data_IF_520749162853
#
_entry.id   IF_520749162853
#
_cell.length_a   1.000
_cell.length_b   1.000
_cell.length_c   1.000
_cell.angle_alpha   90.00
_cell.angle_beta   90.00
_cell.angle_gamma   90.00
#
_symmetry.space_group_name_H-M   'P 1'
#
loop_
_entity.id
_entity.type
_entity.pdbx_description
1 polymer ?
#
# COMPACT_ATOMS: atom_id res chain seq x y z
N UNK A 1 -29.56 46.81 61.52
CA UNK A 1 -29.18 45.50 62.04
C UNK A 1 -28.00 44.89 61.85
N UNK A 2 -27.48 44.27 62.88
CA UNK A 2 -26.41 43.22 62.18
C UNK A 2 -26.01 42.10 61.72
N UNK A 3 -25.24 41.83 60.79
CA UNK A 3 -24.73 40.20 61.03
C UNK A 3 -23.92 40.33 59.28
N UNK A 4 -22.76 39.77 59.51
CA UNK A 4 -21.48 39.00 60.32
C UNK A 4 -21.86 37.70 59.10
N UNK A 5 -20.65 37.21 58.86
CA UNK A 5 -19.46 36.00 57.96
C UNK A 5 -18.39 36.80 57.16
N UNK A 6 -17.63 36.47 56.93
CA UNK A 6 -16.52 35.55 57.06
C UNK A 6 -16.05 34.46 56.28
N UNK A 7 -14.93 34.93 55.58
CA UNK A 7 -13.97 34.51 55.07
C UNK A 7 -13.88 32.99 54.67
N UNK A 8 -13.29 33.17 53.16
CA UNK A 8 -11.97 32.33 52.85
C UNK A 8 -11.83 32.29 51.15
N UNK A 9 -10.45 33.09 51.26
CA UNK A 9 -9.37 32.58 50.27
C UNK A 9 -9.00 31.65 49.79
N UNK A 10 -9.38 30.24 49.06
CA UNK A 10 -8.59 29.10 48.54
C UNK A 10 -7.46 29.32 47.42
N UNK A 11 -6.21 29.25 47.21
CA UNK A 11 -5.64 29.14 46.01
C UNK A 11 -5.76 28.22 45.19
N UNK A 12 -5.73 27.51 44.31
CA UNK A 12 -6.05 26.77 43.21
C UNK A 12 -4.76 26.38 42.44
N UNK A 13 -3.31 25.72 42.81
CA UNK A 13 -2.83 25.71 42.21
C UNK A 13 -3.25 24.07 41.82
N UNK A 14 -3.69 24.07 40.45
CA UNK A 14 -3.47 22.78 39.85
C UNK A 14 -3.07 22.73 38.39
N UNK A 15 -2.44 22.58 37.43
CA UNK A 15 -2.16 22.53 35.95
C UNK A 15 -1.49 22.23 35.25
N UNK A 16 -0.94 20.98 35.47
CA UNK A 16 0.42 20.24 34.60
C UNK A 16 0.15 18.67 34.30
N UNK A 17 -0.76 18.08 34.60
CA UNK A 17 -1.15 16.95 33.84
C UNK A 17 -2.71 16.09 33.38
N UNK A 18 -2.65 16.91 31.96
CA UNK A 18 -3.45 16.76 31.15
C UNK A 18 -3.33 16.94 29.41
N UNK A 19 -1.92 16.50 28.78
CA UNK A 19 -1.81 16.54 27.90
C UNK A 19 -1.88 15.10 27.33
N UNK A 20 -0.96 13.82 28.40
CA UNK A 20 -0.79 12.05 27.89
C UNK A 20 -2.06 11.80 27.77
N UNK A 21 -3.71 11.66 28.25
CA UNK A 21 -4.42 11.11 28.07
C UNK A 21 -5.50 11.55 26.66
N UNK A 22 -4.48 12.97 26.40
CA UNK A 22 -5.39 13.40 25.29
C UNK A 22 -4.34 12.88 23.95
N UNK A 23 -3.38 12.06 23.83
CA UNK A 23 -2.58 11.78 23.10
C UNK A 23 -3.23 10.22 22.82
N UNK A 24 -3.44 9.42 23.56
CA UNK A 24 -3.88 7.89 23.83
C UNK A 24 -4.97 8.09 23.30
N UNK A 25 -6.04 8.49 23.80
CA UNK A 25 -7.21 8.38 22.86
C UNK A 25 -7.49 8.85 21.58
N UNK A 26 -6.43 9.81 21.10
CA UNK A 26 -6.08 10.21 19.18
C UNK A 26 -5.71 8.41 18.92
N UNK A 27 -4.87 8.31 19.20
CA UNK A 27 -4.12 7.01 18.88
C UNK A 27 -4.70 5.83 18.66
N UNK A 28 -5.59 5.40 19.80
CA UNK A 28 -6.93 4.44 20.03
C UNK A 28 -7.16 4.63 19.10
N UNK A 29 -8.34 6.12 18.83
CA UNK A 29 -9.45 6.13 17.86
C UNK A 29 -8.67 6.05 15.95
N UNK A 30 -7.81 6.37 16.25
CA UNK A 30 -6.61 6.32 15.09
C UNK A 30 -6.84 4.83 14.39
N UNK A 31 -6.19 4.18 15.41
CA UNK A 31 -6.11 2.35 14.89
C UNK A 31 -7.37 1.62 14.79
N UNK A 32 -8.37 2.03 15.92
CA UNK A 32 -9.85 1.64 15.43
C UNK A 32 -10.37 2.30 13.79
N UNK A 33 -10.43 3.31 13.76
CA UNK A 33 -10.95 3.99 12.52
C UNK A 33 -10.06 3.10 11.07
N UNK A 34 -8.64 3.29 11.42
CA UNK A 34 -7.86 1.85 10.28
C UNK A 34 -8.64 0.77 10.07
N UNK A 35 -9.05 0.14 11.83
CA UNK A 35 -9.11 -1.28 11.94
C UNK A 35 -10.55 -1.60 11.20
N UNK A 36 -11.84 -0.56 11.56
CA UNK A 36 -12.79 -0.60 11.02
C UNK A 36 -12.73 -0.17 9.17
N UNK A 37 -12.00 0.90 8.58
CA UNK A 37 -11.83 1.26 7.46
C UNK A 37 -11.15 -0.34 6.64
N UNK A 38 -10.50 -1.00 6.95
CA UNK A 38 -9.97 -1.93 6.68
C UNK A 38 -11.19 -3.34 6.95
N UNK A 39 -11.43 -3.47 7.43
CA UNK A 39 -12.90 -3.99 7.63
C UNK A 39 -14.14 -3.84 6.66
N UNK A 40 -13.84 -2.45 6.47
CA UNK A 40 -15.49 -2.06 5.79
C UNK A 40 -15.24 -1.93 4.35
N UNK A 41 -13.31 -2.05 3.91
CA UNK A 41 -12.72 -2.30 2.51
C UNK A 41 -12.86 -4.07 2.62
N UNK A 42 -12.60 -4.92 3.01
CA UNK A 42 -12.51 -6.76 3.21
C UNK A 42 -14.03 -6.89 2.99
N UNK A 43 -14.78 -5.95 3.39
CA UNK A 43 -17.14 -6.60 3.14
C UNK A 43 -17.12 -6.21 1.94
N UNK A 44 -16.76 -4.45 1.74
CA UNK A 44 -17.10 -4.36 0.17
C UNK A 44 -16.52 -4.84 -0.85
N UNK A 45 -15.30 -5.19 -0.68
CA UNK A 45 -14.60 -6.67 -1.62
C UNK A 45 -15.45 -8.21 -1.00
N UNK A 46 -15.78 -8.71 -0.31
CA UNK A 46 -16.44 -9.47 -0.06
C UNK A 46 -18.03 -9.24 -0.47
N UNK A 47 -18.31 -7.86 -0.32
CA UNK A 47 -20.24 -8.03 -0.88
C UNK A 47 -19.80 -8.01 -2.61
N UNK A 48 -19.21 -7.55 -3.12
CA UNK A 48 -18.63 -7.12 -4.56
C UNK A 48 -18.64 -8.85 -5.50
N UNK A 49 -17.55 -9.83 -4.36
CA UNK A 49 -17.45 -10.72 -5.12
C UNK A 49 -18.69 -12.12 -4.62
N UNK A 50 -19.52 -11.58 -3.51
CA UNK A 50 -20.49 -12.51 -3.92
C UNK A 50 -21.85 -11.78 -4.82
N UNK A 51 -22.28 -10.76 -5.25
CA UNK A 51 -22.56 -10.04 -6.46
C UNK A 51 -22.05 -10.93 -7.51
N UNK A 52 -21.31 -11.03 -7.74
CA UNK A 52 -20.33 -11.29 -9.19
C UNK A 52 -20.47 -13.14 -8.98
N UNK A 53 -20.47 -13.80 -7.85
CA UNK A 53 -20.99 -15.02 -8.06
C UNK A 53 -22.56 -15.14 -8.17
N UNK A 54 -23.25 -14.36 -7.56
CA UNK A 54 -24.86 -14.31 -8.02
C UNK A 54 -25.13 -14.24 -9.18
N UNK A 55 -24.68 -13.29 -9.92
CA UNK A 55 -24.65 -13.14 -11.34
C UNK A 55 -23.90 -14.33 -12.23
N UNK A 56 -22.92 -14.89 -12.17
CA UNK A 56 -22.52 -15.82 -12.55
C UNK A 56 -23.60 -17.01 -12.51
N UNK A 57 -24.38 -17.44 -11.42
CA UNK A 57 -25.03 -18.20 -11.78
C UNK A 57 -26.65 -18.08 -12.49
N UNK A 58 -26.86 -16.53 -11.95
CA UNK A 58 -28.00 -16.31 -12.90
C UNK A 58 -27.88 -15.85 -14.52
N UNK A 59 -26.83 -16.26 -14.94
CA UNK A 59 -26.39 -16.32 -16.70
C UNK A 59 -25.92 -17.76 -16.83
N UNK A 60 -25.65 -19.03 -15.96
CA UNK A 60 -25.41 -20.16 -16.03
C UNK A 60 -27.08 -21.04 -16.41
N UNK A 61 -27.46 -19.86 -15.73
CA UNK A 61 -28.76 -20.94 -15.34
C UNK A 61 -29.92 -20.12 -17.22
N UNK A 62 -29.76 -19.10 -16.96
CA UNK A 62 -29.66 -18.76 -18.61
C UNK A 62 -29.39 -19.40 -19.65
N UNK A 63 -27.84 -19.56 -20.17
CA UNK A 63 -27.64 -20.51 -20.65
C UNK A 63 -27.75 -21.68 -21.14
N UNK A 64 -28.05 -22.46 -19.79
CA UNK A 64 -28.32 -23.74 -20.28
C UNK A 64 -30.15 -23.96 -20.48
N UNK A 65 -30.59 -22.57 -20.22
CA UNK A 65 -32.05 -22.81 -20.82
C UNK A 65 -32.39 -22.48 -22.89
N UNK A 66 -31.63 -22.12 -23.20
CA UNK A 66 -31.73 -22.43 -24.35
C UNK A 66 -29.90 -21.86 -25.09
N UNK A 67 -29.67 -23.60 -26.64
CA UNK A 67 -29.03 -23.08 -27.64
C UNK A 67 -27.88 -23.48 -27.35
N UNK A 68 -27.13 -24.10 -29.00
CA UNK A 68 -25.64 -23.94 -29.55
C UNK A 68 -24.44 -24.39 -28.74
N UNK A 69 -24.11 -25.29 -28.21
CA UNK A 69 -22.69 -25.76 -27.78
C UNK A 69 -21.71 -25.01 -28.02
N UNK A 70 -21.56 -24.37 -29.18
CA UNK A 70 -20.47 -23.49 -29.80
C UNK A 70 -20.13 -21.93 -29.13
N UNK A 71 -21.49 -21.58 -29.10
CA UNK A 71 -21.94 -20.08 -28.14
C UNK A 71 -21.44 -20.30 -26.70
N UNK A 72 -22.33 -21.24 -26.06
CA UNK A 72 -21.83 -21.51 -24.66
C UNK A 72 -20.62 -22.06 -24.11
N UNK A 73 -20.06 -22.97 -25.05
CA UNK A 73 -18.76 -22.50 -24.93
C UNK A 73 -17.16 -21.28 -24.99
N UNK A 74 -17.60 -20.57 -25.34
CA UNK A 74 -17.37 -19.10 -25.72
C UNK A 74 -17.55 -18.69 -24.62
N UNK A 75 -18.86 -18.61 -24.18
CA UNK A 75 -19.56 -17.65 -22.54
C UNK A 75 -18.65 -18.37 -21.62
N UNK A 76 -18.96 -19.59 -21.48
CA UNK A 76 -18.48 -20.25 -20.13
C UNK A 76 -16.83 -20.18 -20.21
N UNK A 77 -15.99 -20.11 -21.05
CA UNK A 77 -14.70 -19.61 -21.20
C UNK A 77 -14.51 -17.68 -20.41
N UNK A 78 -15.35 -16.86 -21.41
CA UNK A 78 -15.03 -15.97 -21.19
C UNK A 78 -15.69 -15.42 -19.14
N UNK A 79 -16.15 -15.87 -18.82
CA UNK A 79 -16.86 -15.85 -17.51
C UNK A 79 -15.98 -16.67 -16.72
N UNK A 80 -15.21 -17.77 -16.71
CA UNK A 80 -14.07 -18.32 -16.25
C UNK A 80 -12.86 -17.68 -16.07
N UNK A 81 -12.56 -17.05 -17.39
CA UNK A 81 -11.09 -16.22 -17.53
C UNK A 81 -11.84 -14.72 -16.42
N UNK A 82 -13.23 -14.31 -16.49
CA UNK A 82 -13.35 -12.91 -15.71
C UNK A 82 -13.46 -13.68 -14.11
N UNK A 83 -13.75 -14.84 -13.67
CA UNK A 83 -14.03 -15.05 -12.34
C UNK A 83 -12.36 -15.65 -11.62
N UNK A 84 -11.44 -15.78 -12.17
CA UNK A 84 -9.93 -16.46 -12.57
C UNK A 84 -9.28 -15.17 -12.13
N UNK A 85 -9.60 -13.79 -12.76
CA UNK A 85 -9.37 -12.50 -12.89
C UNK A 85 -9.60 -11.86 -11.46
N UNK A 86 -10.80 -12.22 -11.13
CA UNK A 86 -11.24 -11.94 -9.57
C UNK A 86 -10.97 -11.90 -8.66
N UNK A 87 -10.61 -13.96 -8.96
CA UNK A 87 -10.14 -14.40 -7.67
C UNK A 87 -8.84 -13.89 -7.87
N UNK A 88 -7.96 -13.93 -8.70
CA UNK A 88 -6.46 -13.48 -9.04
C UNK A 88 -6.56 -11.93 -7.62
N UNK A 89 -7.54 -11.13 -7.80
CA UNK A 89 -7.22 -9.95 -7.75
C UNK A 89 -7.51 -9.91 -6.11
N UNK A 90 -8.69 -10.52 -5.94
CA UNK A 90 -9.01 -11.29 -4.27
C UNK A 90 -8.36 -11.59 -3.47
N UNK A 91 -7.14 -12.63 -3.93
CA UNK A 91 -6.13 -13.36 -3.32
C UNK A 91 -4.92 -12.76 -3.34
N UNK A 92 -5.05 -10.92 -3.86
CA UNK A 92 -3.68 -10.35 -3.98
C UNK A 92 -2.84 -10.79 -5.26
N UNK A 93 -2.72 -11.06 -6.08
CA UNK A 93 -1.84 -12.59 -6.78
C UNK A 93 -1.88 -11.84 -8.02
N UNK A 94 -2.78 -10.76 -8.31
CA UNK A 94 -2.51 -9.59 -9.70
C UNK A 94 -2.01 -8.45 -9.30
N UNK A 95 -1.07 -7.85 -9.55
CA UNK A 95 0.13 -6.54 -9.70
C UNK A 95 -0.22 -5.72 -10.89
N UNK A 96 -1.19 -6.30 -11.44
CA UNK A 96 -1.39 -5.45 -13.01
C UNK A 96 -2.19 -4.12 -12.70
N UNK A 97 -2.94 -4.01 -11.68
CA UNK A 97 -4.04 -2.60 -11.26
C UNK A 97 -2.97 -1.55 -10.91
N UNK A 98 -1.75 -1.80 -10.22
CA UNK A 98 -0.82 -0.53 -10.08
C UNK A 98 -0.61 -0.16 -11.14
N UNK A 99 -0.76 -0.43 -12.54
CA UNK A 99 -0.60 0.52 -13.53
C UNK A 99 -1.32 1.83 -13.18
N UNK A 100 -2.64 1.73 -12.73
CA UNK A 100 -4.00 2.51 -13.07
C UNK A 100 -3.09 3.73 -12.01
N UNK A 101 -2.37 3.30 -10.95
CA UNK A 101 -1.59 4.44 -10.01
C UNK A 101 -0.91 5.14 -10.62
N UNK A 102 -0.23 5.14 -11.85
CA UNK A 102 0.64 6.26 -12.38
C UNK A 102 0.64 7.56 -12.00
N UNK A 103 1.73 8.37 -11.35
CA UNK A 103 1.25 9.47 -11.53
C UNK A 103 1.01 10.17 -9.89
N UNK A 104 0.47 9.13 -8.96
CA UNK A 104 -0.02 9.10 -7.80
C UNK A 104 1.12 8.42 -6.59
N UNK A 105 1.17 9.35 -5.96
CA UNK A 105 2.56 9.19 -4.80
C UNK A 105 2.17 7.90 -4.13
N UNK A 106 3.02 7.17 -3.71
CA UNK A 106 2.90 5.97 -3.01
C UNK A 106 2.00 6.01 -1.38
N UNK A 107 1.96 7.10 -0.84
CA UNK A 107 1.69 7.19 0.52
C UNK A 107 -0.26 7.63 0.43
N UNK A 108 -0.89 7.60 -0.79
CA UNK A 108 -1.69 7.83 -0.89
C UNK A 108 -2.46 6.72 -1.49
N UNK A 109 -2.22 6.15 -2.29
CA UNK A 109 -2.39 4.49 -2.74
C UNK A 109 -2.10 3.62 -1.62
N UNK A 110 -1.19 3.80 -0.54
CA UNK A 110 -1.11 2.99 0.25
C UNK A 110 0.16 1.78 -0.02
N UNK A 111 0.80 1.97 -1.19
CA UNK A 111 1.93 1.36 -1.97
C UNK A 111 2.56 0.20 -1.31
N UNK A 112 3.13 1.09 0.43
CA UNK A 112 3.79 -0.02 0.67
C UNK A 112 3.06 -0.54 1.97
N UNK A 113 1.71 -0.26 2.06
CA UNK A 113 1.32 -0.38 3.37
C UNK A 113 0.62 -2.22 3.34
N UNK A 114 0.04 -2.25 4.53
CA UNK A 114 -0.67 -3.90 4.12
C UNK A 114 -1.83 -4.15 2.92
N UNK A 115 -2.64 -3.21 2.56
CA UNK A 115 -3.56 -3.47 1.40
C UNK A 115 -2.84 -2.97 0.13
N UNK A 116 -1.60 -3.02 -0.17
CA UNK A 116 -0.63 -2.88 -1.49
C UNK A 116 -0.36 -4.80 -1.98
N UNK A 117 -0.41 -4.87 -2.66
CA UNK A 117 -0.84 -6.46 -3.57
C UNK A 117 1.20 -6.93 -3.63
N UNK A 118 1.82 -5.84 -3.38
CA UNK A 118 3.79 -6.00 -3.54
C UNK A 118 3.87 -6.27 -1.99
N UNK A 119 2.83 -6.28 -0.69
CA UNK A 119 3.47 -5.97 0.62
C UNK A 119 4.00 -7.69 1.32
N UNK A 120 3.28 -8.56 0.59
CA UNK A 120 3.72 -10.03 0.87
C UNK A 120 5.51 -10.04 0.56
N UNK A 121 5.48 -10.01 -1.10
CA UNK A 121 6.85 -10.28 -1.81
C UNK A 121 7.89 -9.00 -1.07
N UNK A 122 7.73 -7.58 -0.71
CA UNK A 122 8.53 -6.69 -0.31
C UNK A 122 8.89 -7.35 1.32
N UNK A 123 7.60 -8.03 2.01
CA UNK A 123 8.35 -8.19 3.22
C UNK A 123 9.27 -9.83 3.47
N UNK A 124 8.96 -10.04 2.14
CA UNK A 124 9.94 -11.42 2.00
C UNK A 124 11.40 -11.23 2.11
N UNK A 125 11.52 -9.55 0.70
CA UNK A 125 12.33 -9.68 0.46
C UNK A 125 13.73 -8.99 0.88
N UNK A 126 12.78 -7.82 1.61
CA UNK A 126 13.90 -7.19 2.91
C UNK A 126 13.74 -7.68 4.38
N UNK A 127 12.99 -7.96 5.06
CA UNK A 127 12.86 -8.86 6.14
C UNK A 127 12.83 -7.54 7.06
N UNK A 128 13.96 -7.58 8.04
CA UNK A 128 13.78 -6.54 9.13
C UNK A 128 14.64 -5.00 8.85
N UNK A 129 14.59 -5.02 7.08
CA UNK A 129 15.00 -3.69 6.56
C UNK A 129 13.77 -2.85 5.48
N UNK A 130 12.61 -3.49 5.84
CA UNK A 130 11.17 -3.07 5.26
C UNK A 130 10.63 -1.70 6.24
N UNK A 131 11.46 -1.73 7.05
CA UNK A 131 10.95 -0.49 7.99
C UNK A 131 12.35 0.64 7.15
N UNK A 132 13.59 0.35 7.44
CA UNK A 132 14.58 0.99 6.66
C UNK A 132 14.02 1.89 5.62
N UNK A 133 13.68 0.97 4.50
CA UNK A 133 13.04 1.30 3.50
C UNK A 133 11.83 2.33 3.52
N UNK A 134 10.97 1.92 4.36
CA UNK A 134 9.71 3.06 4.72
C UNK A 134 10.22 4.27 4.62
N UNK A 135 11.31 4.42 5.84
CA UNK A 135 11.79 5.57 6.18
C UNK A 135 13.16 6.45 5.61
N UNK A 136 13.07 5.68 4.48
CA UNK A 136 14.59 6.11 3.05
C UNK A 136 13.41 6.34 2.07
N UNK A 137 11.90 6.30 1.81
CA UNK A 137 11.07 6.68 1.31
C UNK A 137 10.28 7.97 1.89
N UNK A 138 10.33 8.24 2.85
CA UNK A 138 9.75 9.09 3.52
C UNK A 138 9.52 10.79 2.63
N UNK A 139 10.48 11.19 1.71
CA UNK A 139 10.39 12.18 1.18
C UNK A 139 10.42 11.43 -0.45
N UNK A 140 9.45 11.09 -1.32
CA UNK A 140 8.95 10.13 -2.42
C UNK A 140 8.52 10.99 -3.53
N UNK A 141 8.95 10.59 -5.06
CA UNK A 141 8.37 10.91 -6.08
C UNK A 141 6.49 9.68 -6.44
N UNK A 142 6.37 10.60 -7.42
CA UNK A 142 5.24 9.58 -7.43
C UNK A 142 5.82 8.22 -8.16
N UNK A 143 4.69 7.11 -8.35
CA UNK A 143 4.97 6.16 -9.04
C UNK A 143 4.81 6.21 -10.30
N UNK A 144 6.17 5.99 -11.01
CA UNK A 144 6.55 5.94 -12.14
C UNK A 144 6.08 5.22 -13.15
N UNK A 145 6.31 4.92 -14.54
CA UNK A 145 6.47 3.85 -15.05
C UNK A 145 7.76 4.67 -16.34
N UNK A 146 8.73 3.53 -16.65
CA UNK A 146 9.65 3.17 -17.88
C UNK A 146 9.90 2.22 -17.89
N UNK A 147 9.46 0.95 -18.88
CA UNK A 147 9.30 -0.29 -18.74
C UNK A 147 8.85 -1.32 -17.71
N UNK A 148 9.06 -0.59 -16.26
CA UNK A 148 8.64 -1.09 -15.26
C UNK A 148 7.75 -0.64 -14.36
N UNK A 149 7.07 -0.33 -13.44
CA UNK A 149 7.00 0.36 -12.43
C UNK A 149 7.85 0.78 -11.43
N UNK A 150 7.83 1.94 -11.46
CA UNK A 150 9.36 2.65 -10.38
C UNK A 150 8.67 3.64 -9.21
N UNK A 151 9.22 3.82 -8.29
CA UNK A 151 9.48 5.26 -7.45
C UNK A 151 10.63 5.28 -6.97
N UNK A 152 11.41 6.14 -6.67
CA UNK A 152 12.37 6.77 -5.64
C UNK A 152 11.78 7.58 -4.89
N UNK A 153 12.73 7.88 -3.48
CA UNK A 153 12.64 8.43 -2.55
C UNK A 153 14.48 8.53 -1.45
N UNK A 154 13.65 9.28 -0.84
CA UNK A 154 14.75 9.61 0.29
C UNK A 154 14.22 9.96 1.49
N UNK A 155 14.92 10.05 2.94
CA UNK A 155 14.62 9.95 4.38
C UNK A 155 14.54 11.72 4.31
N UNK A 156 13.26 12.10 4.96
CA UNK A 156 13.84 13.78 5.08
C UNK A 156 14.90 14.34 5.17
N UNK A 157 15.05 15.21 4.61
CA UNK A 157 16.00 16.01 4.53
C UNK A 157 17.64 15.15 4.68
N UNK A 158 17.66 14.30 4.39
CA UNK A 158 18.64 12.92 3.92
C UNK A 158 19.55 12.21 2.58
N UNK A 159 19.07 13.52 1.81
CA UNK A 159 19.35 13.16 0.42
C UNK A 159 20.73 12.73 -0.12
N UNK A 160 21.04 11.97 -0.71
CA UNK A 160 22.39 11.16 -0.85
C UNK A 160 23.17 10.42 0.17
N UNK A 161 22.63 10.19 1.60
CA UNK A 161 22.69 9.37 2.41
C UNK A 161 21.70 8.40 3.10
N UNK A 162 20.82 8.30 2.72
CA UNK A 162 19.08 7.73 3.13
C UNK A 162 18.28 7.39 2.01
N UNK A 163 18.46 6.89 1.22
CA UNK A 163 17.51 6.74 -0.28
C UNK A 163 17.08 5.28 -0.03
N UNK A 164 16.14 5.45 -1.49
CA UNK A 164 15.55 3.70 -1.51
C UNK A 164 15.01 4.28 -3.42
N UNK A 165 15.21 3.30 -4.03
CA UNK A 165 14.30 2.86 -4.83
C UNK A 165 13.68 1.53 -4.88
N UNK A 166 12.73 1.37 -5.76
CA UNK A 166 11.34 0.85 -5.88
C UNK A 166 11.63 0.08 -7.20
N UNK A 167 11.70 -1.06 -8.04
CA UNK A 167 11.25 -1.33 -9.15
C UNK A 167 10.12 -2.30 -9.39
N UNK A 168 9.08 -2.45 -10.00
CA UNK A 168 7.90 -3.32 -9.76
C UNK A 168 7.47 -4.39 -11.19
N UNK A 169 8.09 -4.77 -11.40
CA UNK A 169 7.72 -5.94 -12.61
C UNK A 169 6.08 -6.68 -12.19
N UNK A 170 5.33 -5.57 -13.07
CA UNK A 170 3.62 -6.24 -12.73
C UNK A 170 3.48 -7.55 -13.31
N UNK A 171 3.88 -7.35 -14.62
CA UNK A 171 3.75 -9.42 -15.23
C UNK A 171 4.41 -9.84 -14.71
N UNK A 172 5.69 -10.23 -13.98
CA UNK A 172 6.49 -11.46 -13.60
C UNK A 172 6.56 -11.31 -11.99
N UNK A 173 6.09 -10.67 -11.87
CA UNK A 173 5.64 -10.23 -10.08
C UNK A 173 7.23 -10.52 -9.20
N UNK A 174 8.25 -9.54 -10.29
CA UNK A 174 9.81 -9.27 -9.78
C UNK A 174 9.71 -7.99 -8.90
N UNK A 175 9.94 -7.92 -7.68
CA UNK A 175 10.70 -6.45 -7.48
C UNK A 175 12.32 -6.39 -6.87
N UNK A 176 12.85 -5.13 -7.29
CA UNK A 176 14.09 -4.90 -7.23
C UNK A 176 13.83 -3.77 -5.91
N UNK A 177 14.92 -3.34 -5.14
CA UNK A 177 14.76 -2.49 -3.98
C UNK A 177 16.48 -2.57 -3.54
N UNK A 178 16.88 -1.03 -4.25
CA UNK A 178 18.00 -0.25 -3.87
C UNK A 178 17.94 0.38 -3.03
N UNK A 179 18.49 0.14 -1.56
CA UNK A 179 18.23 0.71 0.06
C UNK A 179 20.11 1.18 0.01
N UNK A 180 20.08 2.71 0.18
CA UNK A 180 20.94 3.68 0.52
C UNK A 180 21.35 3.53 1.93
N UNK A 181 22.24 3.36 2.60
CA UNK A 181 22.17 3.49 4.43
C UNK A 181 23.79 4.04 4.32
N UNK A 182 23.60 5.26 4.80
CA UNK A 182 24.59 5.84 5.18
C UNK A 182 25.61 5.86 4.04
N UNK A 183 24.99 6.47 2.50
CA UNK A 183 25.47 6.57 1.62
C UNK A 183 26.06 5.12 0.82
N UNK A 184 25.99 4.03 1.12
CA UNK A 184 25.94 2.98 0.83
C UNK A 184 24.53 2.25 0.18
N UNK A 185 24.95 1.82 -0.77
CA UNK A 185 23.92 1.12 -1.58
C UNK A 185 23.78 -0.36 -1.35
N UNK A 186 22.68 -0.72 -1.24
CA UNK A 186 22.64 -2.13 -1.11
C UNK A 186 21.24 -2.85 -2.24
N UNK A 187 21.32 -3.77 -2.89
CA UNK A 187 20.51 -4.40 -3.77
C UNK A 187 19.64 -5.48 -3.19
N UNK A 188 18.45 -5.42 -3.55
CA UNK A 188 17.73 -6.46 -2.62
C UNK A 188 16.94 -7.41 -4.09
N UNK A 189 16.68 -7.88 -4.71
CA UNK A 189 15.94 -8.44 -5.83
C UNK A 189 15.62 -9.62 -5.62
N UNK A 190 14.01 -9.50 -6.16
CA UNK A 190 13.73 -11.15 -6.71
C UNK A 190 14.64 -12.13 -7.69
N UNK A 191 14.48 -13.10 -7.62
CA UNK A 191 14.93 -14.17 -8.31
C UNK A 191 14.64 -13.80 -9.98
N UNK A 192 15.76 -14.37 -10.75
CA UNK A 192 15.59 -14.13 -12.05
C UNK A 192 16.56 -13.30 -13.03
N UNK A 193 16.26 -12.52 -14.13
CA UNK A 193 16.88 -11.30 -14.46
C UNK A 193 16.68 -9.94 -14.10
N UNK A 194 17.80 -9.22 -14.10
CA UNK A 194 17.42 -8.05 -13.83
C UNK A 194 16.68 -7.16 -14.37
N UNK A 195 15.63 -6.12 -13.47
CA UNK A 195 15.19 -5.45 -13.57
C UNK A 195 15.75 -3.62 -14.25
N UNK A 196 14.98 -4.09 -15.64
CA UNK A 196 15.33 -2.49 -16.25
C UNK A 196 15.27 -1.41 -15.52
N UNK A 197 16.22 -0.78 -15.49
CA UNK A 197 16.48 0.45 -14.40
C UNK A 197 16.12 1.86 -14.78
N UNK A 198 15.48 2.42 -14.84
CA UNK A 198 14.89 3.93 -15.06
C UNK A 198 15.35 4.89 -15.10
N UNK A 199 15.85 5.90 -16.27
CA UNK A 199 16.52 6.87 -15.94
C UNK A 199 16.87 7.78 -14.59
N UNK A 200 15.85 8.01 -14.23
CA UNK A 200 15.55 8.56 -12.27
C UNK A 200 16.42 7.86 -11.57
N UNK A 201 16.10 6.96 -11.83
CA UNK A 201 17.29 5.18 -11.19
C UNK A 201 18.41 5.51 -10.93
N UNK A 202 18.84 5.52 -12.33
CA UNK A 202 20.39 5.30 -13.06
C UNK A 202 20.73 6.74 -12.73
N UNK A 203 20.13 7.88 -12.74
CA UNK A 203 20.60 9.34 -11.94
C UNK A 203 20.46 9.51 -10.56
N UNK A 204 20.14 9.04 -9.79
CA UNK A 204 20.16 8.55 -8.50
C UNK A 204 21.43 7.90 -8.14
N UNK A 205 21.58 6.55 -8.69
CA UNK A 205 22.52 6.14 -8.94
C UNK A 205 24.01 6.79 -9.03
N UNK A 206 23.66 7.47 -10.33
CA UNK A 206 25.23 8.10 -10.87
C UNK A 206 25.66 9.04 -9.64
N UNK A 207 24.38 9.43 -8.97
CA UNK A 207 24.88 10.94 -8.29
C UNK A 207 25.59 10.24 -6.70
N UNK A 208 24.65 8.94 -6.32
CA UNK A 208 25.37 8.23 -5.21
C UNK A 208 26.85 8.02 -5.36
N UNK A 209 27.57 7.42 -6.53
CA UNK A 209 28.62 7.26 -6.88
C UNK A 209 29.80 8.50 -7.34
N UNK A 210 29.12 9.78 -7.00
CA UNK A 210 29.74 10.81 -7.04
C UNK A 210 30.48 12.09 -5.83
N UNK A 211 30.06 11.46 -4.82
CA UNK A 211 30.14 11.65 -3.42
C UNK A 211 31.42 10.34 -2.61
#
# INVERSE_FOLDING_TARGET
MKMLGLVATVPLVFGLVACDKAMESVQKQGNAAVENATRDAASAVAAEAREALDKVKQQADEALAGVDASGVAAEVKRHGDALKDSARRLAGNDWKPLDDYVGQYPRDIGLFSEVSPITPELKKLLGAKLETFRANMGTQGPLSREQVLYVTGNKPHQGGDEMAYLLIDTAQRRLEVGLVEHGRLTVYASPGEALARPKDVQTMLSNLNSV
#
